data_IF_305483247229
#
_entry.id   IF_305483247229
#
_cell.length_a   1.000
_cell.length_b   1.000
_cell.length_c   1.000
_cell.angle_alpha   90.00
_cell.angle_beta   90.00
_cell.angle_gamma   90.00
#
_symmetry.space_group_name_H-M   'P 1'
#
loop_
_entity.id
_entity.type
_entity.pdbx_description
1 polymer ?
#
# COMPACT_ATOMS: atom_id res chain seq x y z
N UNK A 1 -9.99 11.38 -0.17
CA UNK A 1 -10.31 10.11 -0.98
C UNK A 1 -10.37 8.89 0.07
N UNK A 2 -11.49 7.72 -0.23
CA UNK A 2 -10.85 6.87 0.61
C UNK A 2 -9.80 5.60 0.07
N UNK A 3 -9.22 4.76 0.97
CA UNK A 3 -8.16 3.85 0.66
C UNK A 3 -8.60 3.02 -0.16
N UNK A 4 -8.30 2.19 -0.76
CA UNK A 4 -8.67 1.02 -1.83
C UNK A 4 -7.36 0.33 -1.65
N UNK A 5 -8.05 -1.22 -1.25
CA UNK A 5 -7.22 -2.33 -0.98
C UNK A 5 -6.58 -2.54 -2.77
N UNK A 6 -5.34 -2.92 -2.62
CA UNK A 6 -4.38 -2.73 -3.80
C UNK A 6 -5.00 -4.60 -5.03
N UNK A 7 -5.12 -5.37 -3.94
CA UNK A 7 -5.57 -6.94 -4.19
C UNK A 7 -6.72 -7.42 -3.08
N UNK A 8 -7.23 -8.93 -3.68
CA UNK A 8 -7.98 -9.22 -2.49
C UNK A 8 -6.89 -9.76 -1.16
N UNK A 9 -7.44 -10.30 -0.29
CA UNK A 9 -6.72 -10.73 0.82
C UNK A 9 -7.83 -10.44 2.22
N UNK A 10 -6.63 -10.93 2.92
CA UNK A 10 -6.80 -10.94 4.28
C UNK A 10 -6.26 -10.22 5.08
N UNK A 11 -6.43 -9.15 6.19
CA UNK A 11 -5.46 -7.82 6.89
C UNK A 11 -4.96 -9.32 8.33
N UNK A 12 -3.61 -9.19 7.82
CA UNK A 12 -2.94 -9.66 8.79
C UNK A 12 -2.34 -9.09 10.31
N UNK A 13 -2.33 -7.68 9.80
CA UNK A 13 -1.78 -6.47 10.69
C UNK A 13 -1.66 -5.84 10.25
N UNK A 14 -2.71 -4.44 11.31
CA UNK A 14 -2.64 -3.22 11.18
C UNK A 14 -1.71 -2.52 11.50
N UNK A 15 -1.28 -1.22 11.34
CA UNK A 15 0.18 -0.18 12.15
C UNK A 15 -0.52 0.54 12.86
N UNK A 16 -0.67 0.34 14.17
CA UNK A 16 -1.25 0.47 15.98
C UNK A 16 -0.21 2.14 15.86
N UNK A 17 0.70 2.03 15.21
CA UNK A 17 1.63 3.03 15.81
C UNK A 17 1.14 4.27 15.48
N UNK A 18 0.07 4.20 14.51
CA UNK A 18 -0.55 5.84 13.70
C UNK A 18 -1.64 6.03 14.26
N UNK A 19 -2.49 5.40 14.81
CA UNK A 19 -3.43 5.41 16.08
C UNK A 19 -2.83 6.94 16.87
N UNK A 20 -1.64 7.11 17.30
CA UNK A 20 -1.05 8.32 17.62
C UNK A 20 -0.11 8.97 17.40
N UNK A 21 0.31 8.43 16.50
CA UNK A 21 1.09 9.25 15.07
C UNK A 21 0.71 9.13 13.63
N UNK A 22 0.13 9.94 13.80
CA UNK A 22 -0.67 9.53 12.21
C UNK A 22 0.32 10.02 10.86
N UNK A 23 1.53 11.22 11.65
CA UNK A 23 2.37 11.85 10.59
C UNK A 23 3.82 11.11 10.06
N UNK A 24 3.34 10.04 11.28
CA UNK A 24 4.21 8.97 10.38
C UNK A 24 4.29 8.87 8.74
N UNK A 25 3.33 8.56 8.45
CA UNK A 25 3.08 8.37 7.10
C UNK A 25 3.35 9.39 5.94
N UNK A 26 3.94 10.74 6.16
CA UNK A 26 4.36 11.92 5.48
C UNK A 26 5.75 11.87 5.89
N UNK A 27 6.44 11.61 7.10
CA UNK A 27 7.53 11.04 7.31
C UNK A 27 8.42 10.42 6.28
N UNK A 28 7.57 9.34 6.18
CA UNK A 28 7.82 8.07 5.43
C UNK A 28 7.10 7.34 5.39
N UNK A 29 6.24 7.10 3.94
CA UNK A 29 5.23 6.71 3.80
C UNK A 29 5.80 4.75 3.18
N UNK A 30 6.94 4.72 2.89
CA UNK A 30 7.23 3.16 2.53
C UNK A 30 7.76 2.75 3.75
N UNK A 31 8.44 3.17 4.70
CA UNK A 31 8.37 2.75 6.17
C UNK A 31 7.88 2.65 7.01
N UNK A 32 6.49 3.49 7.35
CA UNK A 32 5.15 3.48 7.85
C UNK A 32 4.17 2.99 7.13
N UNK A 33 4.21 1.45 6.87
CA UNK A 33 2.84 1.00 6.48
C UNK A 33 1.59 0.92 7.01
N UNK A 34 0.55 1.11 6.45
CA UNK A 34 -0.89 1.42 6.64
C UNK A 34 -1.13 0.24 7.73
N UNK A 35 -1.14 -1.28 6.74
CA UNK A 35 -1.24 -2.76 7.12
C UNK A 35 -0.98 -3.38 6.55
N UNK A 36 -0.77 -4.97 6.76
CA UNK A 36 -0.23 -6.02 6.15
C UNK A 36 -1.22 -6.46 5.70
N UNK A 37 -1.07 -7.53 4.24
CA UNK A 37 -2.10 -8.36 4.11
C UNK A 37 -1.23 -10.06 3.59
N UNK A 38 -2.03 -10.78 3.89
CA UNK A 38 -2.00 -12.31 3.82
C UNK A 38 -3.18 -12.98 2.81
N UNK A 39 -2.33 -14.05 2.21
CA UNK A 39 -3.65 -15.10 1.67
C UNK A 39 -4.36 -14.04 0.67
N UNK A 40 -3.65 -13.68 -0.30
CA UNK A 40 -3.89 -13.17 -1.70
C UNK A 40 -3.34 -14.18 -2.48
N UNK A 41 -3.70 -13.69 -3.89
CA UNK A 41 -3.21 -14.16 -5.04
C UNK A 41 -2.06 -13.85 -5.79
N UNK A 42 -1.48 -14.64 -5.80
CA UNK A 42 0.06 -13.95 -7.02
C UNK A 42 0.22 -13.71 -8.07
N UNK A 43 -1.40 -14.13 -8.78
CA UNK A 43 -1.79 -13.55 -10.18
C UNK A 43 -1.89 -12.13 -10.06
N UNK A 44 -2.97 -11.43 -8.72
CA UNK A 44 -3.36 -10.78 -9.13
C UNK A 44 -1.97 -9.57 -8.54
N UNK A 45 -1.26 -9.64 -7.51
CA UNK A 45 -0.17 -9.34 -6.64
C UNK A 45 0.89 -9.07 -7.95
N UNK A 46 1.17 -9.91 -9.31
CA UNK A 46 1.90 -9.69 -10.31
C UNK A 46 1.49 -8.66 -11.16
N UNK A 47 -0.40 -8.60 -11.10
CA UNK A 47 -1.39 -7.74 -12.21
C UNK A 47 -0.79 -5.94 -11.97
N UNK A 48 0.01 -5.49 -10.58
CA UNK A 48 0.44 -4.56 -9.92
C UNK A 48 1.47 -4.28 -10.88
N UNK A 49 1.49 -2.42 -11.06
CA UNK A 49 2.18 -1.90 -11.25
C UNK A 49 3.90 -2.23 -10.73
N UNK A 50 4.95 -2.33 -11.61
CA UNK A 50 6.07 -2.05 -10.65
C UNK A 50 6.49 -0.29 -10.95
N UNK A 51 7.78 -0.54 -10.54
CA UNK A 51 8.47 1.14 -10.11
C UNK A 51 7.92 1.84 -11.38
N UNK A 52 8.76 1.35 -12.77
CA UNK A 52 8.75 2.45 -13.54
C UNK A 52 7.61 2.51 -14.58
N UNK A 53 6.79 1.48 -14.18
CA UNK A 53 5.21 1.48 -14.53
C UNK A 53 4.31 2.49 -14.18
N UNK A 54 4.46 2.91 -12.67
CA UNK A 54 4.06 3.71 -11.95
C UNK A 54 4.66 4.98 -11.78
N UNK A 55 5.92 5.21 -12.45
CA UNK A 55 6.84 6.20 -12.59
C UNK A 55 6.09 7.15 -13.99
N UNK A 56 5.70 6.07 -14.86
CA UNK A 56 5.37 6.39 -16.32
C UNK A 56 4.22 6.78 -16.14
N UNK A 57 3.23 6.44 -15.24
CA UNK A 57 1.72 6.77 -15.01
C UNK A 57 1.65 8.12 -14.81
N UNK A 58 2.65 8.33 -13.50
CA UNK A 58 2.94 9.60 -12.82
C UNK A 58 3.20 10.51 -13.82
N UNK A 59 3.77 10.42 -14.43
CA UNK A 59 4.29 11.35 -15.35
C UNK A 59 3.24 11.65 -17.16
N UNK A 60 2.26 10.73 -17.00
CA UNK A 60 1.06 10.99 -18.06
C UNK A 60 -0.23 11.69 -17.26
N UNK A 61 0.07 12.10 -15.96
CA UNK A 61 -0.95 13.43 -15.59
C UNK A 61 -0.61 14.64 -15.79
#
# INVERSE_FOLDING_TARGET
>A
SAILNPIEGIVDQANDDLDGSPELINEDCYANHLYVLKSFSLEDYEALLGAEEYEAYLTSL
#
